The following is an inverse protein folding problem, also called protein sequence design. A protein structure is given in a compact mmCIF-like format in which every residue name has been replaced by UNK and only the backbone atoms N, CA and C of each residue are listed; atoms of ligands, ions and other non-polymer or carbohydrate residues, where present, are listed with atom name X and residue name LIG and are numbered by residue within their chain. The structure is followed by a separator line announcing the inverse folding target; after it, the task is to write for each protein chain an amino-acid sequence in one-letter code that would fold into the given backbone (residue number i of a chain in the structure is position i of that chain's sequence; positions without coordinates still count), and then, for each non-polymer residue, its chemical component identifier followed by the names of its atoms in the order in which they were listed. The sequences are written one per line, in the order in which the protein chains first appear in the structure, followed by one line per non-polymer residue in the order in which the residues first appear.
data_IF_474008525571
#
_entry.id   IF_474008525571
#
_cell.length_a   1.000
_cell.length_b   1.000
_cell.length_c   1.000
_cell.angle_alpha   90.00
_cell.angle_beta   90.00
_cell.angle_gamma   90.00
#
_symmetry.space_group_name_H-M   'P 1'
#
loop_
_entity.id
_entity.type
_entity.pdbx_description
1 polymer ?
#
# COMPACT_ATOMS: atom_id res chain seq x y z
N UNK A 1 49.46 -6.76 -44.57
CA UNK A 1 50.24 -7.36 -44.04
C UNK A 1 50.07 -7.06 -42.73
N UNK A 2 50.87 -8.29 -42.29
CA UNK A 2 51.00 -9.40 -41.00
C UNK A 2 49.52 -9.59 -40.24
N UNK A 3 48.65 -10.51 -40.12
CA UNK A 3 48.82 -12.08 -40.38
C UNK A 3 49.55 -12.32 -38.60
N UNK A 4 48.94 -12.62 -37.21
CA UNK A 4 48.91 -13.93 -36.38
C UNK A 4 48.41 -13.47 -35.39
N UNK A 5 47.91 -14.63 -34.96
CA UNK A 5 48.00 -16.42 -34.53
C UNK A 5 47.15 -16.79 -33.43
N UNK A 6 46.26 -17.57 -33.60
CA UNK A 6 45.52 -18.33 -32.90
C UNK A 6 46.46 -19.00 -31.75
N UNK A 7 45.76 -19.11 -30.79
CA UNK A 7 46.26 -20.38 -29.57
C UNK A 7 45.26 -20.50 -28.67
N UNK A 8 44.90 -21.86 -28.77
CA UNK A 8 44.25 -22.84 -28.12
C UNK A 8 44.95 -23.30 -27.09
N UNK A 9 44.38 -22.99 -25.92
CA UNK A 9 44.67 -24.78 -24.87
C UNK A 9 43.14 -24.79 -24.02
N UNK A 10 42.61 -25.93 -24.08
CA UNK A 10 42.94 -27.37 -23.64
C UNK A 10 42.50 -27.29 -21.99
N UNK A 11 41.14 -27.30 -21.56
CA UNK A 11 40.96 -28.37 -20.45
C UNK A 11 41.86 -28.51 -19.32
N UNK A 12 41.50 -28.16 -18.32
CA UNK A 12 41.46 -29.05 -16.59
C UNK A 12 40.24 -29.22 -15.93
N UNK A 13 39.46 -30.29 -16.25
CA UNK A 13 38.64 -30.97 -14.56
C UNK A 13 39.19 -30.60 -13.49
N UNK A 14 38.96 -30.25 -12.44
CA UNK A 14 38.71 -30.23 -11.19
C UNK A 14 37.36 -30.07 -10.09
N UNK A 15 37.23 -31.36 -10.06
CA UNK A 15 36.08 -31.82 -8.80
C UNK A 15 36.46 -31.61 -7.94
N UNK A 16 35.66 -30.78 -7.36
CA UNK A 16 35.81 -30.14 -5.92
C UNK A 16 34.25 -30.65 -4.80
N UNK A 17 34.67 -31.60 -4.24
CA UNK A 17 33.20 -31.84 -3.36
C UNK A 17 33.56 -30.70 -2.06
N UNK A 18 31.86 -30.45 -2.44
CA UNK A 18 31.29 -29.63 -1.33
C UNK A 18 30.45 -30.41 -0.16
N UNK A 19 30.73 -30.40 0.76
CA UNK A 19 29.64 -31.76 1.73
C UNK A 19 28.22 -30.76 2.05
N UNK A 20 27.45 -31.12 2.25
CA UNK A 20 26.06 -31.12 2.96
C UNK A 20 26.28 -31.00 4.46
N UNK A 21 26.03 -29.73 4.76
CA UNK A 21 25.59 -29.13 6.10
C UNK A 21 24.25 -29.10 5.99
N UNK A 22 23.17 -29.83 6.29
CA UNK A 22 21.97 -29.60 6.59
C UNK A 22 21.94 -29.08 7.82
N UNK A 23 22.20 -27.74 8.39
CA UNK A 23 21.64 -27.20 9.67
C UNK A 23 20.28 -27.34 10.26
N UNK A 24 19.52 -28.34 10.59
CA UNK A 24 18.12 -27.83 10.73
C UNK A 24 18.22 -27.38 11.97
N UNK A 25 17.53 -25.99 11.89
CA UNK A 25 16.79 -25.08 12.93
C UNK A 25 15.12 -25.93 13.36
N UNK A 26 15.20 -25.99 14.78
CA UNK A 26 13.52 -26.24 15.54
C UNK A 26 13.18 -25.10 15.74
N UNK A 27 12.13 -24.44 14.74
CA UNK A 27 11.25 -23.78 14.86
C UNK A 27 10.00 -24.40 16.37
N UNK A 28 9.79 -24.23 16.85
CA UNK A 28 8.82 -24.31 18.51
C UNK A 28 7.83 -23.56 17.81
N UNK A 29 6.99 -23.82 17.36
CA UNK A 29 5.21 -23.22 17.25
C UNK A 29 4.32 -24.13 18.17
N UNK A 30 3.75 -23.50 19.26
CA UNK A 30 2.64 -23.72 20.25
C UNK A 30 1.66 -23.77 19.14
N UNK A 31 1.01 -25.42 19.27
CA UNK A 31 0.01 -26.38 19.17
C UNK A 31 -0.06 -27.61 18.19
N UNK A 32 -0.82 -28.21 18.76
CA UNK A 32 -0.30 -29.29 17.91
C UNK A 32 -1.42 -30.04 17.03
N UNK A 33 -0.51 -30.33 15.76
CA UNK A 33 -0.67 -30.76 14.15
C UNK A 33 0.46 -30.93 13.87
N UNK A 34 0.91 -32.18 14.01
CA UNK A 34 2.04 -33.13 13.38
C UNK A 34 1.23 -33.65 12.08
N UNK A 35 1.71 -33.04 11.32
CA UNK A 35 0.54 -34.18 9.80
C UNK A 35 1.87 -34.35 9.23
N UNK A 36 2.37 -35.73 8.75
CA UNK A 36 3.35 -36.36 7.92
C UNK A 36 3.36 -35.48 6.89
N UNK A 37 4.32 -34.90 6.22
CA UNK A 37 4.98 -34.30 5.44
C UNK A 37 6.07 -34.77 4.99
N UNK A 38 6.53 -36.11 5.34
CA UNK A 38 7.89 -36.46 5.24
C UNK A 38 8.32 -37.84 4.54
N UNK A 39 7.29 -38.36 4.26
CA UNK A 39 7.04 -39.85 3.42
C UNK A 39 7.85 -40.46 1.89
N UNK A 40 7.94 -39.03 1.36
CA UNK A 40 7.12 -39.39 -0.41
C UNK A 40 8.72 -39.01 -0.70
N UNK A 41 10.10 -38.96 -0.23
CA UNK A 41 11.37 -38.59 -1.00
C UNK A 41 11.90 -39.26 -0.31
N UNK A 42 12.10 -40.52 0.13
CA UNK A 42 12.89 -41.86 0.51
C UNK A 42 12.92 -42.87 0.03
N UNK A 43 11.99 -43.25 -1.21
CA UNK A 43 11.36 -44.45 -1.53
C UNK A 43 12.36 -44.82 -2.99
N UNK A 44 13.28 -44.29 -3.30
CA UNK A 44 13.88 -45.03 -4.51
C UNK A 44 15.81 -44.97 -4.46
N UNK A 45 16.18 -45.10 -3.03
CA UNK A 45 17.63 -45.41 -2.84
C UNK A 45 18.19 -46.35 -2.04
N UNK A 46 16.55 -47.16 -1.43
CA UNK A 46 17.07 -48.42 -0.11
C UNK A 46 16.85 -49.55 -0.62
N UNK A 47 17.79 -50.49 -1.22
CA UNK A 47 17.53 -52.26 -1.35
C UNK A 47 16.80 -52.57 -0.30
N UNK A 48 16.80 -53.76 -1.68
CA UNK A 48 15.30 -54.71 -0.76
C UNK A 48 15.66 -55.30 1.15
N UNK A 49 17.01 -55.23 1.37
CA UNK A 49 17.62 -56.16 2.67
C UNK A 49 17.48 -55.16 4.09
N UNK A 50 17.04 -53.92 3.72
CA UNK A 50 16.53 -53.09 5.09
C UNK A 50 15.11 -52.77 5.67
N UNK A 51 14.36 -53.25 4.66
CA UNK A 51 12.99 -53.55 5.04
C UNK A 51 12.34 -54.42 5.73
N UNK A 52 13.30 -55.75 6.12
CA UNK A 52 13.27 -56.84 6.91
C UNK A 52 12.83 -56.31 8.66
N UNK A 53 13.38 -55.14 8.47
CA UNK A 53 13.66 -54.71 10.44
C UNK A 53 13.20 -53.75 10.59
N UNK A 54 12.43 -52.83 9.65
CA UNK A 54 11.90 -51.58 9.88
C UNK A 54 10.27 -52.43 10.57
N UNK A 55 9.35 -53.09 9.52
CA UNK A 55 8.31 -53.93 9.93
C UNK A 55 7.89 -53.82 11.66
N UNK A 56 8.41 -54.62 11.93
CA UNK A 56 8.16 -54.78 13.48
C UNK A 56 7.98 -53.46 14.46
N UNK A 57 9.18 -52.50 14.44
CA UNK A 57 9.30 -51.26 14.82
C UNK A 57 8.21 -50.06 14.63
N UNK A 58 7.45 -50.43 13.46
CA UNK A 58 6.01 -49.51 13.29
C UNK A 58 5.14 -49.76 13.76
N UNK A 59 4.64 -51.13 13.92
CA UNK A 59 3.81 -52.03 14.61
C UNK A 59 3.68 -51.36 16.03
N UNK A 60 4.77 -51.90 16.83
CA UNK A 60 4.47 -51.13 18.09
C UNK A 60 4.33 -49.70 18.78
N UNK A 61 4.55 -48.93 17.62
CA UNK A 61 4.19 -47.49 17.87
C UNK A 61 2.81 -47.45 17.77
N UNK A 62 2.01 -47.63 16.99
CA UNK A 62 0.46 -47.85 16.59
C UNK A 62 -0.53 -48.50 17.88
N UNK A 63 0.29 -48.97 18.74
CA UNK A 63 -0.67 -49.81 20.28
C UNK A 63 -0.62 -49.11 20.85
N UNK A 64 -0.09 -47.96 21.15
CA UNK A 64 -0.08 -46.85 22.80
C UNK A 64 -1.34 -46.08 23.18
N UNK A 65 -1.95 -45.76 21.94
CA UNK A 65 -2.95 -44.44 22.10
C UNK A 65 -4.31 -45.06 22.00
N UNK A 66 -5.51 -45.83 22.55
CA UNK A 66 -6.10 -46.24 22.92
C UNK A 66 -6.19 -45.93 24.63
N UNK A 67 -6.50 -45.24 24.96
CA UNK A 67 -7.06 -44.71 26.51
C UNK A 67 -7.65 -43.40 26.69
N UNK A 68 -8.76 -43.50 26.94
CA UNK A 68 -9.77 -42.03 27.34
C UNK A 68 -9.78 -41.21 26.33
N UNK A 69 -10.26 -41.26 25.68
CA UNK A 69 -11.59 -39.71 25.25
C UNK A 69 -12.94 -39.90 25.91
N UNK A 70 -12.68 -39.86 27.14
CA UNK A 70 -13.65 -38.94 28.21
C UNK A 70 -14.30 -37.89 27.14
N UNK A 71 -15.49 -38.26 26.96
CA UNK A 71 -17.12 -37.43 26.07
C UNK A 71 -17.11 -36.56 27.09
N UNK A 72 -16.72 -35.22 27.08
CA UNK A 72 -17.14 -34.04 27.82
C UNK A 72 -18.56 -33.50 27.21
N UNK A 73 -19.18 -34.13 27.61
CA UNK A 73 -20.99 -33.31 26.93
C UNK A 73 -20.64 -32.03 26.97
N UNK A 74 -20.99 -31.85 25.31
CA UNK A 74 -21.06 -30.50 25.20
C UNK A 74 -21.86 -29.65 26.04
N UNK A 75 -21.52 -28.75 27.05
CA UNK A 75 -22.28 -28.12 27.59
C UNK A 75 -23.30 -26.86 27.02
N UNK A 76 -24.57 -27.53 27.29
CA UNK A 76 -25.78 -27.00 26.20
C UNK A 76 -25.81 -25.50 26.75
N UNK A 77 -25.75 -24.41 25.82
CA UNK A 77 -26.18 -23.03 26.40
C UNK A 77 -27.61 -23.03 27.21
N UNK A 78 -28.58 -23.80 26.94
CA UNK A 78 -29.82 -24.33 27.87
C UNK A 78 -29.42 -24.46 29.32
N UNK A 79 -28.51 -25.34 29.74
CA UNK A 79 -28.33 -25.90 31.35
C UNK A 79 -27.74 -24.51 31.70
N UNK A 80 -26.87 -23.71 31.16
CA UNK A 80 -26.33 -22.78 31.73
C UNK A 80 -27.12 -21.68 31.43
N UNK A 81 -28.54 -21.43 31.11
CA UNK A 81 -29.40 -20.35 31.05
C UNK A 81 -30.47 -20.63 32.23
N UNK A 82 -30.49 -21.82 32.43
CA UNK A 82 -31.40 -22.32 33.87
C UNK A 82 -30.71 -22.39 34.74
N UNK A 83 -29.85 -22.24 35.42
CA UNK A 83 -29.28 -22.06 36.66
C UNK A 83 -29.47 -20.25 37.11
N UNK A 84 -29.34 -19.37 35.69
CA UNK A 84 -29.38 -18.27 36.02
C UNK A 84 -30.72 -17.93 36.65
N UNK A 85 -31.20 -18.20 36.72
CA UNK A 85 -32.68 -18.02 36.78
C UNK A 85 -33.50 -18.83 37.68
N UNK A 86 -32.79 -19.42 38.93
CA UNK A 86 -32.88 -19.65 40.30
C UNK A 86 -33.18 -18.48 40.79
N UNK A 87 -34.39 -17.48 41.44
CA UNK A 87 -34.57 -16.46 41.92
C UNK A 87 -34.18 -16.25 43.27
N UNK A 88 -33.22 -15.67 43.89
CA UNK A 88 -32.84 -15.20 44.89
C UNK A 88 -34.26 -15.15 46.27
N UNK A 89 -33.58 -16.60 47.51
CA UNK A 89 -34.84 -15.54 48.09
C UNK A 89 -34.53 -14.67 48.61
N UNK A 90 -35.82 -13.87 48.78
CA UNK A 90 -35.88 -12.81 49.13
C UNK A 90 -35.67 -12.46 50.57
N UNK A 91 -34.63 -11.66 50.99
CA UNK A 91 -34.19 -11.39 52.36
C UNK A 91 -34.99 -10.17 52.48
N UNK A 92 -35.73 -9.96 53.90
CA UNK A 92 -36.90 -9.43 54.52
C UNK A 92 -35.98 -7.91 54.26
N UNK A 93 -36.40 -6.79 53.31
CA UNK A 93 -35.78 -5.71 53.13
C UNK A 93 -35.89 -4.90 55.33
N UNK A 94 -34.51 -4.35 54.77
CA UNK A 94 -33.52 -4.06 56.02
C UNK A 94 -34.35 -2.36 55.97
N UNK A 95 -34.99 -1.85 57.34
CA UNK A 95 -35.64 -0.40 57.87
C UNK A 95 -35.22 0.33 56.79
N UNK A 96 -35.86 1.28 56.38
CA UNK A 96 -35.40 2.39 55.46
C UNK A 96 -34.29 3.56 56.49
N UNK A 97 -33.17 3.34 56.17
CA UNK A 97 -32.37 4.48 56.72
C UNK A 97 -32.92 6.01 56.24
N UNK A 98 -32.72 6.74 57.17
CA UNK A 98 -33.15 8.36 57.37
C UNK A 98 -32.50 8.48 56.26
N UNK A 99 -33.91 9.11 55.07
CA UNK A 99 -32.83 9.91 54.09
C UNK A 99 -31.86 11.12 54.90
N UNK A 100 -30.98 11.41 54.38
CA UNK A 100 -29.85 12.50 54.33
C UNK A 100 -30.31 13.15 53.59
N UNK A 101 -30.39 14.44 53.66
CA UNK A 101 -30.47 15.41 52.64
C UNK A 101 -29.42 15.71 52.36
N UNK A 102 -28.81 15.21 50.94
CA UNK A 102 -27.72 15.56 50.28
C UNK A 102 -27.70 16.99 49.76
N UNK A 103 -26.88 17.78 49.36
CA UNK A 103 -27.36 18.77 48.57
C UNK A 103 -27.26 18.60 47.21
N UNK A 104 -27.82 19.88 46.39
CA UNK A 104 -28.06 19.18 45.25
C UNK A 104 -26.66 19.10 44.31
N UNK A 105 -26.61 17.96 43.70
CA UNK A 105 -25.52 17.73 43.07
C UNK A 105 -25.45 18.54 41.88
N UNK A 106 -24.46 19.56 41.73
CA UNK A 106 -24.09 20.52 40.92
C UNK A 106 -24.75 20.37 39.41
N UNK A 107 -25.33 21.51 38.88
CA UNK A 107 -26.52 21.72 37.69
C UNK A 107 -24.66 21.95 36.83
N UNK A 108 -23.94 21.31 36.62
CA UNK A 108 -23.15 21.70 35.49
C UNK A 108 -22.40 20.48 34.78
N UNK A 109 -23.12 19.48 35.01
CA UNK A 109 -22.49 18.73 34.15
C UNK A 109 -23.34 18.77 32.76
N UNK A 110 -22.76 19.34 32.04
CA UNK A 110 -23.27 19.61 30.62
C UNK A 110 -23.03 18.04 29.98
N UNK A 111 -24.25 17.53 29.70
CA UNK A 111 -24.76 16.19 29.15
C UNK A 111 -23.33 16.09 27.93
N UNK A 112 -22.88 15.56 27.48
CA UNK A 112 -22.11 15.47 25.97
C UNK A 112 -23.22 15.15 25.27
N UNK A 113 -23.52 15.96 24.29
CA UNK A 113 -24.23 16.01 22.70
C UNK A 113 -24.25 14.14 22.26
N UNK A 114 -24.88 13.32 22.53
CA UNK A 114 -24.66 11.90 21.39
C UNK A 114 -24.97 12.45 20.56
N UNK A 115 -24.05 12.38 19.18
CA UNK A 115 -24.23 12.94 18.07
C UNK A 115 -24.71 11.21 17.49
N UNK A 116 -25.64 11.02 16.88
CA UNK A 116 -26.24 9.64 16.45
C UNK A 116 -25.58 9.78 15.05
N UNK A 117 -25.05 9.03 14.63
CA UNK A 117 -24.14 8.57 13.32
C UNK A 117 -24.89 7.04 13.24
N UNK A 118 -24.97 7.90 11.77
CA UNK A 118 -25.54 6.39 10.76
C UNK A 118 -24.74 5.79 10.58
N UNK A 119 -24.77 3.68 10.89
CA UNK A 119 -24.32 3.34 10.26
C UNK A 119 -23.61 3.21 9.14
N UNK A 120 -24.04 3.69 8.15
CA UNK A 120 -23.76 3.65 7.02
C UNK A 120 -22.27 4.04 6.44
N UNK A 121 -21.14 3.59 6.90
CA UNK A 121 -19.70 4.24 7.03
C UNK A 121 -19.76 5.47 7.26
N UNK A 122 -18.77 5.13 7.84
CA UNK A 122 -17.72 6.46 8.84
C UNK A 122 -17.44 7.22 7.70
N UNK A 123 -17.83 8.79 7.44
CA UNK A 123 -17.08 9.37 6.77
C UNK A 123 -15.86 9.77 6.61
N UNK A 124 -14.55 9.78 5.79
CA UNK A 124 -13.16 9.66 5.97
C UNK A 124 -12.62 11.25 6.47
N UNK A 125 -13.64 12.34 6.23
CA UNK A 125 -13.51 13.43 5.68
C UNK A 125 -12.84 14.03 7.55
N UNK A 126 -13.30 13.66 8.51
CA UNK A 126 -12.57 13.97 9.85
C UNK A 126 -10.98 13.79 10.03
N UNK A 127 -10.39 12.72 8.99
CA UNK A 127 -9.09 12.00 8.95
C UNK A 127 -8.00 13.30 8.64
N UNK A 128 -7.34 12.96 9.48
CA UNK A 128 -5.83 14.21 9.11
C UNK A 128 -4.19 13.87 10.14
N UNK A 129 -3.67 14.03 9.40
CA UNK A 129 -2.16 13.77 10.63
C UNK A 129 -1.77 15.01 11.11
N UNK A 130 -2.61 16.03 11.29
CA UNK A 130 -1.88 16.98 12.35
C UNK A 130 -2.98 17.21 13.26
N UNK A 131 -2.97 17.15 14.29
CA UNK A 131 -4.15 17.38 15.25
C UNK A 131 -4.24 18.62 15.80
N UNK A 132 -5.54 19.26 16.16
CA UNK A 132 -5.49 20.17 16.42
C UNK A 132 -4.67 21.16 17.88
N UNK A 133 -3.98 20.32 18.86
CA UNK A 133 -3.01 20.93 18.93
C UNK A 133 -1.82 21.10 18.91
N UNK A 134 -1.46 20.84 17.74
CA UNK A 134 -0.19 21.43 16.60
C UNK A 134 -0.49 22.08 15.50
N UNK A 135 -1.78 22.19 15.12
CA UNK A 135 -1.76 23.22 14.13
C UNK A 135 -2.29 24.50 14.50
N UNK A 136 -2.87 24.51 15.93
CA UNK A 136 -3.77 25.69 16.62
C UNK A 136 -5.02 26.24 15.91
N UNK A 137 -5.34 25.29 15.25
CA UNK A 137 -6.93 25.00 14.18
C UNK A 137 -7.58 24.41 15.42
N UNK A 138 -8.59 25.33 15.41
CA UNK A 138 -10.20 24.38 16.34
C UNK A 138 -10.57 23.31 15.18
N UNK A 139 -11.41 22.11 16.49
CA UNK A 139 -11.37 21.21 15.77
C UNK A 139 -12.65 21.31 14.53
N UNK A 140 -13.69 22.06 15.12
CA UNK A 140 -14.57 22.36 14.69
C UNK A 140 -14.73 23.47 13.07
N UNK A 141 -13.37 23.26 12.22
CA UNK A 141 -12.75 23.99 11.08
C UNK A 141 -13.75 23.80 10.26
N UNK A 142 -14.27 23.31 9.82
CA UNK A 142 -14.93 22.68 8.57
C UNK A 142 -16.69 22.61 9.36
N UNK A 143 -17.02 21.97 10.25
CA UNK A 143 -18.30 21.56 10.86
C UNK A 143 -19.50 22.46 10.56
N UNK A 144 -19.30 23.99 10.22
CA UNK A 144 -20.01 25.05 9.74
C UNK A 144 -20.21 25.27 8.55
N UNK A 145 -19.37 24.48 7.53
CA UNK A 145 -19.21 24.54 5.87
C UNK A 145 -20.24 23.63 5.40
N UNK A 146 -20.96 24.36 4.49
CA UNK A 146 -21.08 22.76 3.33
C UNK A 146 -19.72 22.17 2.77
N UNK A 147 -19.93 20.66 2.40
CA UNK A 147 -19.02 20.00 1.61
C UNK A 147 -18.63 20.18 0.61
N UNK A 148 -19.62 20.22 -0.25
CA UNK A 148 -19.59 21.04 -1.73
C UNK A 148 -18.93 22.26 -1.78
N UNK A 149 -19.10 22.94 -1.26
CA UNK A 149 -18.86 24.87 -0.99
C UNK A 149 -17.04 24.69 -0.60
N UNK A 150 -16.84 23.94 0.11
CA UNK A 150 -15.44 23.52 0.64
C UNK A 150 -14.46 22.38 -0.60
N UNK A 151 -14.84 21.76 -1.17
CA UNK A 151 -14.34 20.91 -2.36
C UNK A 151 -14.13 21.88 -3.66
N UNK A 152 -15.41 22.98 -3.81
CA UNK A 152 -15.09 24.19 -5.07
C UNK A 152 -13.43 24.59 -4.52
N UNK A 153 -13.66 25.26 -3.40
CA UNK A 153 -12.88 26.20 -2.81
C UNK A 153 -11.38 25.50 -3.02
N UNK A 154 -11.30 24.73 -2.62
CA UNK A 154 -9.86 23.98 -2.57
C UNK A 154 -9.58 23.86 -4.07
N UNK A 155 -10.53 23.24 -4.99
CA UNK A 155 -10.01 22.93 -6.56
C UNK A 155 -10.19 24.12 -6.57
N UNK A 156 -10.43 25.51 -7.07
CA UNK A 156 -10.09 26.65 -7.39
C UNK A 156 -8.96 27.32 -6.49
N UNK A 157 -8.45 26.86 -5.72
CA UNK A 157 -7.09 27.40 -5.13
C UNK A 157 -6.28 26.89 -6.15
N UNK A 158 -5.17 28.25 -6.08
CA UNK A 158 -3.78 28.12 -7.15
C UNK A 158 -2.74 27.17 -6.08
N UNK A 159 -2.05 26.48 -7.06
CA UNK A 159 -0.37 25.45 -6.70
C UNK A 159 0.53 26.93 -6.73
N UNK A 160 0.12 27.40 -7.30
CA UNK A 160 1.68 28.41 -7.27
C UNK A 160 1.14 29.97 -6.32
N UNK A 161 1.64 29.04 -4.92
CA UNK A 161 1.26 30.75 -4.17
C UNK A 161 2.75 30.80 -3.09
N UNK A 162 2.86 32.06 -2.65
CA UNK A 162 3.82 32.43 -1.69
C UNK A 162 4.03 31.41 -0.81
N UNK A 163 4.98 31.25 -0.38
CA UNK A 163 5.40 30.29 1.12
C UNK A 163 4.53 30.18 2.14
N UNK A 164 4.27 31.08 2.86
CA UNK A 164 3.73 31.12 3.76
C UNK A 164 2.34 30.90 3.61
N UNK A 165 1.47 31.25 2.14
CA UNK A 165 0.22 30.58 1.73
C UNK A 165 -0.22 28.83 1.57
N UNK A 166 1.29 28.65 1.26
CA UNK A 166 1.10 27.37 1.03
C UNK A 166 1.45 26.42 2.55
N UNK A 167 2.24 27.34 3.44
CA UNK A 167 2.82 26.58 4.44
C UNK A 167 1.23 26.54 5.41
N UNK A 168 0.46 27.32 4.97
CA UNK A 168 -1.21 27.29 6.00
C UNK A 168 -2.08 26.75 4.51
N UNK A 169 -2.23 26.34 3.94
CA UNK A 169 -2.41 25.30 2.74
C UNK A 169 -2.60 23.95 3.67
N UNK A 170 -0.96 23.82 3.45
CA UNK A 170 -0.61 22.33 4.14
C UNK A 170 -1.01 21.92 5.29
N UNK A 171 -0.23 22.79 6.39
CA UNK A 171 -1.82 22.56 7.66
C UNK A 171 -3.27 22.50 7.24
N UNK A 172 -3.96 23.25 6.95
CA UNK A 172 -5.06 23.52 6.31
C UNK A 172 -5.37 21.67 5.86
N UNK A 173 -4.68 21.23 4.97
CA UNK A 173 -5.14 20.08 3.89
C UNK A 173 -5.00 18.98 5.04
N UNK A 174 -3.74 19.04 5.66
CA UNK A 174 -3.45 18.09 6.69
C UNK A 174 -4.22 17.94 7.97
N UNK A 175 -4.87 19.16 8.61
CA UNK A 175 -5.42 19.05 10.16
C UNK A 175 -6.51 18.24 9.92
N UNK A 176 -6.54 17.25 10.91
CA UNK A 176 -8.03 16.50 12.11
C UNK A 176 -8.98 17.62 12.37
N UNK A 177 -10.12 17.62 11.86
CA UNK A 177 -10.94 18.30 11.96
C UNK A 177 -12.44 18.04 12.00
N UNK A 178 -13.75 18.44 12.84
CA UNK A 178 -14.84 17.56 12.83
C UNK A 178 -15.28 17.75 10.93
N UNK A 179 -16.32 17.01 10.69
CA UNK A 179 -16.56 16.49 9.09
C UNK A 179 -17.49 17.85 9.06
N UNK A 180 -18.00 18.23 7.75
CA UNK A 180 -18.93 19.40 7.04
C UNK A 180 -19.70 18.59 7.22
N UNK A 181 -21.09 20.02 6.91
CA UNK A 181 -21.93 19.89 7.01
C UNK A 181 -22.57 18.99 5.31
N UNK A 182 -23.10 17.78 5.29
CA UNK A 182 -23.43 16.90 3.87
C UNK A 182 -22.23 16.13 3.78
N UNK A 183 -21.32 15.67 4.65
CA UNK A 183 -20.21 14.95 4.82
C UNK A 183 -20.68 13.42 4.50
N UNK A 184 -20.60 12.47 3.47
CA UNK A 184 -20.93 11.21 3.31
C UNK A 184 -19.99 10.40 3.61
N UNK A 185 -20.11 9.01 2.92
CA UNK A 185 -19.00 8.05 3.33
C UNK A 185 -18.23 7.77 2.31
N UNK A 186 -18.23 8.58 0.73
CA UNK A 186 -17.16 8.54 -0.12
C UNK A 186 -16.26 9.61 -0.18
N UNK A 187 -16.62 10.37 1.16
CA UNK A 187 -15.74 11.33 1.89
C UNK A 187 -14.90 12.76 0.97
N UNK A 188 -15.87 13.42 0.11
CA UNK A 188 -15.86 14.14 -0.90
C UNK A 188 -14.77 15.19 -0.56
N UNK A 189 -14.64 15.66 0.63
CA UNK A 189 -13.70 16.84 1.47
C UNK A 189 -12.64 16.08 1.26
N UNK A 190 -12.33 14.98 2.38
CA UNK A 190 -11.20 14.23 2.02
C UNK A 190 -10.61 13.53 0.73
N UNK A 191 -11.48 13.66 -0.24
CA UNK A 191 -10.68 13.34 -1.70
C UNK A 191 -10.17 14.69 -2.36
N UNK A 192 -10.93 15.64 -2.08
CA UNK A 192 -10.10 16.93 -2.56
C UNK A 192 -9.24 17.81 -1.69
N UNK A 193 -8.99 17.13 -0.64
CA UNK A 193 -7.39 17.52 0.07
C UNK A 193 -6.59 16.45 -0.86
N UNK A 194 -6.69 15.33 -0.83
CA UNK A 194 -5.98 14.34 -1.40
C UNK A 194 -5.71 14.99 -2.50
N UNK A 195 -6.77 15.12 -3.63
CA UNK A 195 -6.39 15.65 -4.94
C UNK A 195 -5.66 17.07 -5.10
N UNK A 196 -5.89 17.77 -3.90
CA UNK A 196 -4.96 18.87 -3.42
C UNK A 196 -3.46 18.63 -3.46
N UNK A 197 -3.32 17.87 -2.51
CA UNK A 197 -1.85 18.17 -2.39
C UNK A 197 -1.11 17.00 -3.95
N UNK A 198 -2.10 16.03 -4.58
CA UNK A 198 -1.07 15.85 -5.71
C UNK A 198 -0.75 16.89 -6.57
N UNK A 199 -1.70 18.02 -6.75
CA UNK A 199 -1.84 18.98 -7.40
C UNK A 199 -0.30 19.92 -6.93
N UNK A 200 -0.28 19.78 -5.72
CA UNK A 200 1.09 20.32 -4.84
C UNK A 200 2.16 19.68 -5.13
N UNK A 201 1.61 18.68 -5.41
CA UNK A 201 3.00 17.46 -5.75
C UNK A 201 3.61 16.95 -4.35
N UNK A 202 2.87 17.15 -3.31
CA UNK A 202 3.07 16.97 -1.94
C UNK A 202 3.04 15.14 -1.74
N UNK A 203 3.39 14.13 -2.23
CA UNK A 203 3.07 13.33 -2.68
C UNK A 203 2.99 12.02 -1.32
N UNK A 204 4.60 12.49 -0.13
CA UNK A 204 4.65 11.79 0.77
C UNK A 204 3.41 12.07 1.68
N UNK A 205 2.77 13.28 2.40
CA UNK A 205 1.91 13.60 2.95
C UNK A 205 0.37 13.11 2.48
N UNK A 206 0.28 12.94 1.15
CA UNK A 206 -0.80 12.47 0.89
C UNK A 206 -1.38 10.79 0.88
N UNK A 207 0.19 10.39 0.70
CA UNK A 207 0.50 8.56 0.64
C UNK A 207 0.13 8.67 2.49
N UNK A 208 0.85 9.04 3.25
CA UNK A 208 0.39 8.86 4.66
C UNK A 208 -0.90 9.46 5.39
N UNK A 209 -1.63 10.34 4.30
CA UNK A 209 -3.18 10.58 4.52
C UNK A 209 -4.14 9.76 3.98
N UNK A 210 -4.02 9.14 3.12
CA UNK A 210 -4.53 7.88 2.27
C UNK A 210 -4.33 6.65 2.95
N UNK A 211 -3.14 6.29 3.74
CA UNK A 211 -2.85 5.22 4.91
C UNK A 211 -3.88 5.08 6.32
N UNK A 212 -4.25 6.00 6.32
CA UNK A 212 -5.40 6.65 7.82
C UNK A 212 -6.70 5.97 7.45
N UNK A 213 -7.02 5.55 6.13
CA UNK A 213 -8.32 5.28 5.81
C UNK A 213 -8.33 3.93 5.01
N UNK A 214 -9.42 3.61 4.82
CA UNK A 214 -9.78 2.17 4.54
C UNK A 214 -9.77 2.43 2.79
N UNK A 215 -8.57 2.21 2.27
CA UNK A 215 -8.44 2.27 0.82
C UNK A 215 -9.35 1.09 0.27
N UNK A 216 -10.42 0.44 0.35
CA UNK A 216 -10.86 -0.45 -0.52
C UNK A 216 -12.71 0.06 -1.47
N UNK A 217 -12.59 1.52 -0.83
CA UNK A 217 -13.26 2.04 -1.88
C UNK A 217 -12.78 2.42 -3.02
N UNK A 218 -13.31 2.97 -4.44
CA UNK A 218 -12.65 2.33 -5.59
C UNK A 218 -12.22 4.27 -6.01
N UNK A 219 -12.69 5.19 -5.43
CA UNK A 219 -12.58 6.54 -5.16
C UNK A 219 -10.60 6.84 -4.39
N UNK A 220 -11.21 6.36 -3.21
CA UNK A 220 -9.53 6.13 -2.69
C UNK A 220 -8.63 5.35 -3.28
N UNK A 221 -8.76 4.36 -3.48
CA UNK A 221 -7.88 3.21 -4.13
C UNK A 221 -7.12 4.03 -5.54
N UNK A 222 -8.12 5.13 -6.08
CA UNK A 222 -7.49 5.11 -7.65
C UNK A 222 -6.54 6.19 -7.02
N UNK A 223 -7.12 7.06 -5.91
CA UNK A 223 -5.83 8.12 -5.68
C UNK A 223 -4.39 7.68 -4.82
N UNK A 224 -4.80 6.98 -3.83
CA UNK A 224 -3.72 5.85 -3.64
C UNK A 224 -2.51 4.95 -4.26
N UNK A 225 -3.21 4.27 -5.53
CA UNK A 225 -2.86 3.87 -6.90
C UNK A 225 -1.87 4.88 -7.61
N UNK A 226 -2.11 5.98 -7.73
CA UNK A 226 -1.81 7.04 -8.44
C UNK A 226 -0.32 7.67 -7.74
N UNK A 227 -0.37 7.39 -6.47
CA UNK A 227 0.98 7.69 -5.57
C UNK A 227 1.58 7.07 -5.64
N UNK A 228 1.10 5.78 -5.65
CA UNK A 228 2.35 4.79 -5.63
C UNK A 228 2.86 3.81 -6.84
N UNK A 229 2.21 4.37 -8.07
CA UNK A 229 2.76 4.77 -9.50
C UNK A 229 4.15 5.72 -9.17
N UNK A 230 3.75 6.90 -8.72
CA UNK A 230 4.88 7.87 -9.17
C UNK A 230 5.74 7.85 -8.16
N UNK A 231 5.67 7.25 -6.99
CA UNK A 231 6.61 6.63 -5.86
C UNK A 231 7.31 5.44 -6.22
N UNK A 232 6.85 4.88 -7.15
CA UNK A 232 7.62 3.59 -7.11
C UNK A 232 7.28 2.31 -6.60
N UNK A 233 6.17 2.81 -5.99
CA UNK A 233 5.72 1.73 -4.98
C UNK A 233 4.24 0.71 -5.56
N UNK A 234 4.31 0.53 -7.08
CA UNK A 234 3.59 0.19 -7.96
C UNK A 234 3.03 -1.57 -7.70
N UNK A 235 4.07 -2.17 -6.74
CA UNK A 235 4.08 -3.83 -6.64
C UNK A 235 2.47 -4.20 -5.07
N UNK A 236 3.11 -3.01 -4.26
CA UNK A 236 1.81 -3.08 -3.31
C UNK A 236 0.51 -2.52 -3.62
N UNK A 237 0.72 -1.65 -4.55
CA UNK A 237 -0.70 -1.16 -5.37
C UNK A 237 -1.32 -2.58 -6.01
N UNK A 238 -0.73 -3.18 -7.15
CA UNK A 238 -0.92 -4.40 -7.63
C UNK A 238 -1.46 -5.83 -7.13
N UNK A 239 -0.59 -5.55 -5.49
CA UNK A 239 -1.24 -7.11 -4.88
C UNK A 239 -2.33 -6.61 -4.04
N UNK A 240 -2.42 -5.43 -3.95
CA UNK A 240 -3.71 -5.35 -3.14
C UNK A 240 -4.71 -5.13 -3.98
N UNK A 241 -4.77 -4.82 -5.45
CA UNK A 241 -5.80 -4.70 -6.45
C UNK A 241 -5.99 -6.19 -6.52
N UNK A 242 -5.31 -6.90 -6.53
CA UNK A 242 -5.47 -8.39 -6.43
C UNK A 242 -6.20 -9.04 -5.46
N UNK A 243 -6.02 -8.40 -4.08
CA UNK A 243 -6.74 -8.96 -3.66
C UNK A 243 -8.60 -8.43 -2.99
N UNK A 244 -8.74 -7.36 -3.85
CA UNK A 244 -10.08 -6.82 -3.64
C UNK A 244 -10.28 -6.72 -5.03
N UNK A 245 -10.70 -7.47 -6.05
CA UNK A 245 -11.51 -7.29 -7.42
C UNK A 245 -12.21 -6.60 -7.85
N UNK A 246 -12.98 -5.81 -7.26
CA UNK A 246 -13.52 -4.96 -8.00
C UNK A 246 -12.88 -3.11 -7.30
N UNK A 247 -11.96 -3.04 -6.93
CA UNK A 247 -10.85 -1.94 -6.60
C UNK A 247 -10.42 -1.54 -7.80
N UNK A 248 -10.11 -2.39 -8.95
CA UNK A 248 -9.60 -2.01 -9.68
C UNK A 248 -10.17 -0.40 -10.60
N UNK A 249 -9.36 0.87 -10.89
CA UNK A 249 -9.86 2.03 -11.13
C UNK A 249 -10.10 1.99 -12.55
N UNK A 250 -9.44 1.48 -13.28
CA UNK A 250 -10.18 1.12 -15.21
C UNK A 250 -9.82 -0.20 -15.22
N UNK A 251 -9.94 -0.79 -16.59
CA UNK A 251 -9.02 -1.73 -16.96
C UNK A 251 -8.23 -1.60 -17.58
N UNK A 252 -7.23 -0.78 -17.95
CA UNK A 252 -5.62 -0.66 -17.97
C UNK A 252 -4.96 -0.80 -17.00
N UNK A 253 -5.76 -0.09 -15.63
CA UNK A 253 -4.93 -0.47 -14.38
C UNK A 253 -4.82 -1.99 -14.17
N UNK A 254 -6.01 -3.01 -14.21
CA UNK A 254 -6.74 -4.71 -14.10
C UNK A 254 -5.33 -4.80 -15.24
N UNK A 255 -5.14 -4.56 -16.44
CA UNK A 255 -4.55 -5.64 -17.39
C UNK A 255 -2.69 -5.04 -16.56
N UNK A 256 -2.49 -3.88 -16.31
CA UNK A 256 -1.13 -3.39 -15.92
C UNK A 256 -0.41 -4.27 -14.49
N UNK A 257 -2.00 -4.50 -13.79
CA UNK A 257 -1.14 -5.32 -12.46
C UNK A 257 -1.11 -6.72 -12.31
N UNK A 258 -2.54 -6.94 -13.63
CA UNK A 258 -2.26 -9.05 -13.60
C UNK A 258 -0.86 -9.35 -14.70
N UNK A 259 -0.24 -8.07 -15.36
CA UNK A 259 1.08 -8.19 -15.85
C UNK A 259 2.54 -8.32 -14.85
N UNK A 260 1.76 -7.56 -14.22
CA UNK A 260 3.32 -7.26 -13.05
C UNK A 260 3.31 -8.12 -11.82
N UNK A 261 1.43 -8.86 -11.60
CA UNK A 261 1.83 -9.44 -10.73
C UNK A 261 2.34 -11.48 -11.63
N UNK A 262 2.65 -11.22 -12.47
CA UNK A 262 3.19 -12.24 -13.09
C UNK A 262 2.59 -13.19 -14.22
N UNK A 263 0.86 -12.71 -14.55
CA UNK A 263 -0.04 -13.07 -15.36
C UNK A 263 -0.15 -12.83 -16.63
N UNK A 264 0.55 -12.96 -17.25
CA UNK A 264 0.86 -12.13 -18.99
C UNK A 264 -0.09 -12.54 -19.53
N UNK A 265 -0.36 -13.97 -19.82
CA UNK A 265 -1.81 -14.52 -20.24
C UNK A 265 -3.45 -13.96 -19.93
N UNK A 266 -3.28 -14.08 -18.86
CA UNK A 266 -4.89 -13.50 -18.19
C UNK A 266 -4.56 -11.88 -18.16
N UNK A 267 -3.74 -11.04 -18.64
CA UNK A 267 -3.84 -10.21 -18.93
C UNK A 267 -3.77 -9.50 -19.94
N UNK A 268 -3.02 -10.03 -21.21
CA UNK A 268 -3.69 -10.61 -22.47
C UNK A 268 -4.81 -10.31 -22.90
N UNK A 269 -5.63 -11.99 -22.38
CA UNK A 269 -6.83 -12.27 -22.57
C UNK A 269 -7.70 -11.16 -22.31
N UNK A 270 -7.45 -10.62 -21.33
CA UNK A 270 -8.20 -9.35 -20.77
C UNK A 270 -8.33 -7.79 -21.32
N UNK A 271 -6.68 -7.60 -21.92
CA UNK A 271 -7.00 -6.82 -23.18
C UNK A 271 -7.59 -7.12 -24.51
N UNK A 272 -7.92 -8.34 -24.90
CA UNK A 272 -8.19 -8.55 -25.82
C UNK A 272 -9.87 -8.84 -25.46
N UNK A 273 -10.26 -9.20 -25.04
CA UNK A 273 -11.83 -9.08 -24.32
C UNK A 273 -12.46 -8.17 -24.13
N UNK A 274 -11.32 -7.17 -23.60
CA UNK A 274 -11.77 -5.39 -23.28
C UNK A 274 -12.16 -4.69 -24.93
N UNK A 275 -11.02 -5.11 -25.56
CA UNK A 275 -10.89 -4.69 -26.91
C UNK A 275 -12.20 -4.89 -27.79
N UNK A 276 -12.89 -6.06 -27.57
CA UNK A 276 -13.76 -6.42 -28.27
C UNK A 276 -15.07 -6.21 -27.46
N UNK A 277 -15.30 -5.78 -26.49
CA UNK A 277 -16.47 -4.68 -25.91
C UNK A 277 -16.24 -3.29 -26.16
N UNK A 278 -15.46 -3.04 -26.47
CA UNK A 278 -15.00 -1.06 -26.70
C UNK A 278 -15.05 -0.10 -25.93
N UNK A 279 -13.93 -1.63 -24.46
CA UNK A 279 -13.68 -1.02 -22.94
C UNK A 279 -12.40 0.36 -23.01
N UNK A 280 -11.78 -0.12 -24.49
CA UNK A 280 -10.09 0.27 -24.34
C UNK A 280 -10.55 1.06 -25.17
N UNK A 281 -10.11 2.20 -25.27
CA UNK A 281 -9.71 3.17 -26.51
C UNK A 281 -8.28 3.00 -27.15
N UNK A 282 -8.45 2.98 -28.53
CA UNK A 282 -7.17 2.65 -29.31
C UNK A 282 -5.75 3.42 -28.77
N UNK A 283 -5.81 4.23 -28.52
CA UNK A 283 -4.48 4.77 -27.66
C UNK A 283 -4.50 3.83 -26.53
N UNK A 284 -5.01 3.60 -25.75
CA UNK A 284 -4.48 2.57 -24.44
C UNK A 284 -4.33 1.22 -24.96
N UNK A 285 -5.49 0.92 -25.99
CA UNK A 285 -4.80 -0.36 -26.74
C UNK A 285 -3.35 -0.39 -27.03
N UNK A 286 -3.10 0.73 -27.96
CA UNK A 286 -1.76 0.61 -28.75
C UNK A 286 -0.19 0.67 -27.72
N UNK A 287 -0.97 1.31 -26.66
CA UNK A 287 0.36 1.42 -25.44
C UNK A 287 0.07 -0.22 -24.25
N UNK A 288 -1.04 -0.38 -23.97
CA UNK A 288 -1.17 -1.79 -23.36
C UNK A 288 -0.51 -3.11 -24.36
N UNK A 289 -0.74 -3.22 -25.44
CA UNK A 289 -0.12 -4.15 -26.46
C UNK A 289 1.28 -4.13 -26.40
N UNK A 290 2.00 -2.75 -26.38
CA UNK A 290 3.58 -2.90 -26.54
C UNK A 290 4.07 -3.07 -25.17
N UNK A 291 3.05 -2.88 -24.04
CA UNK A 291 3.87 -3.30 -22.73
C UNK A 291 3.40 -4.72 -22.68
N UNK A 292 2.82 -5.29 -22.92
CA UNK A 292 2.62 -6.87 -22.85
C UNK A 292 3.04 -7.86 -23.78
N UNK A 293 3.60 -7.00 -25.29
CA UNK A 293 4.35 -7.99 -26.16
C UNK A 293 5.40 -7.02 -26.44
N UNK A 294 6.41 -6.76 -25.91
CA UNK A 294 7.70 -5.36 -26.59
C UNK A 294 8.18 -5.85 -27.59
N UNK A 295 8.76 -6.76 -27.75
CA UNK A 295 9.38 -7.64 -28.55
C UNK A 295 8.52 -7.56 -30.43
N UNK A 296 7.03 -7.63 -30.34
CA UNK A 296 6.32 -7.93 -31.33
C UNK A 296 6.58 -6.49 -31.78
N UNK A 297 6.75 -5.63 -30.86
CA UNK A 297 6.60 -3.82 -31.38
C UNK A 297 8.26 -3.39 -31.60
N UNK A 298 9.07 -3.94 -31.79
CA UNK A 298 10.48 -3.61 -31.89
C UNK A 298 10.59 -3.17 -32.82
N UNK A 299 11.21 -1.75 -33.11
CA UNK A 299 11.39 -1.20 -34.30
C UNK A 299 10.10 -0.22 -35.35
N UNK A 300 9.01 -0.31 -34.14
CA UNK A 300 7.90 0.91 -34.88
C UNK A 300 8.93 2.02 -34.02
N UNK A 301 7.36 3.32 -34.58
CA UNK A 301 7.51 4.23 -34.31
C UNK A 301 7.32 4.66 -33.27
N UNK A 302 7.51 5.73 -32.00
CA UNK A 302 7.44 6.28 -30.83
C UNK A 302 5.84 6.34 -31.01
N UNK A 303 5.46 5.87 -29.70
CA UNK A 303 3.61 6.55 -29.58
C UNK A 303 3.43 7.85 -29.64
N UNK A 304 2.21 8.73 -29.99
CA UNK A 304 2.40 10.03 -30.20
C UNK A 304 2.07 10.41 -28.44
N UNK A 305 2.72 11.71 -28.27
CA UNK A 305 1.80 12.16 -27.19
C UNK A 305 0.53 11.60 -26.80
N UNK A 306 0.40 11.51 -24.98
CA UNK A 306 -1.04 10.75 -25.12
C UNK A 306 -1.90 12.12 -24.85
N UNK A 307 -3.37 11.96 -25.10
CA UNK A 307 -3.69 12.71 -25.33
C UNK A 307 -4.42 12.63 -23.47
N UNK A 308 -4.68 12.19 -22.81
CA UNK A 308 -5.10 12.36 -21.76
C UNK A 308 -3.42 11.28 -21.07
N UNK A 309 -2.41 12.18 -19.97
CA UNK A 309 -1.86 12.01 -19.14
C UNK A 309 -2.38 11.45 -17.55
N UNK A 310 -2.10 10.05 -17.45
CA UNK A 310 -1.98 9.74 -16.13
C UNK A 310 -0.77 8.81 -15.27
N UNK A 311 -0.89 8.78 -14.16
CA UNK A 311 0.56 8.27 -13.47
C UNK A 311 0.42 6.81 -14.04
N UNK A 312 -0.56 6.19 -14.54
CA UNK A 312 -0.15 4.77 -15.28
C UNK A 312 0.11 4.79 -16.73
N UNK A 313 -0.45 5.99 -17.37
CA UNK A 313 0.17 5.87 -18.62
C UNK A 313 1.48 6.03 -18.94
N UNK A 314 1.92 7.23 -17.77
CA UNK A 314 3.20 7.37 -17.62
C UNK A 314 4.14 6.24 -17.46
N UNK A 315 4.00 5.65 -16.64
CA UNK A 315 4.43 4.36 -15.71
C UNK A 315 4.57 3.42 -17.09
N UNK A 316 3.42 3.19 -17.95
CA UNK A 316 3.70 2.33 -18.80
C UNK A 316 4.08 2.56 -20.08
N UNK A 317 4.83 4.09 -20.40
CA UNK A 317 5.24 4.56 -21.45
C UNK A 317 6.93 4.50 -21.33
N UNK A 318 7.26 4.78 -19.66
CA UNK A 318 8.80 4.48 -18.70
C UNK A 318 8.79 2.69 -19.41
N UNK A 319 7.51 1.65 -18.95
CA UNK A 319 8.04 0.72 -19.10
C UNK A 319 8.11 0.49 -20.46
N UNK A 320 7.79 0.80 -21.78
CA UNK A 320 8.29 0.45 -23.23
C UNK A 320 9.31 1.22 -23.33
N UNK A 321 9.95 1.97 -22.85
CA UNK A 321 11.04 2.82 -23.08
C UNK A 321 11.20 4.40 -24.11
N UNK A 322 9.52 3.98 -23.61
CA UNK A 322 9.04 5.48 -24.35
C UNK A 322 8.96 6.97 -23.23
N UNK A 323 9.61 6.95 -22.27
CA UNK A 323 9.86 7.73 -21.24
C UNK A 323 9.31 9.38 -21.73
N UNK A 324 8.97 9.72 -20.88
CA UNK A 324 8.09 11.33 -21.09
C UNK A 324 8.97 12.33 -20.18
N UNK A 325 9.57 13.36 -20.68
CA UNK A 325 10.25 14.17 -20.09
C UNK A 325 9.29 14.66 -18.77
N UNK A 326 9.48 14.88 -17.47
CA UNK A 326 8.86 15.54 -16.52
C UNK A 326 8.72 16.76 -16.46
N UNK A 327 9.73 17.45 -16.97
CA UNK A 327 9.89 19.07 -16.89
C UNK A 327 8.42 20.09 -16.89
N UNK A 328 7.82 19.52 -18.00
CA UNK A 328 6.41 20.09 -18.35
C UNK A 328 5.52 19.74 -17.66
N UNK A 329 5.43 18.36 -16.96
CA UNK A 329 4.25 17.74 -16.77
C UNK A 329 4.31 18.27 -15.38
N UNK A 330 2.51 18.38 -14.66
CA UNK A 330 2.05 18.94 -12.83
C UNK A 330 3.59 18.35 -12.03
N UNK A 331 3.63 18.97 -11.10
CA UNK A 331 4.54 18.65 -10.11
C UNK A 331 4.53 17.14 -9.43
N UNK A 332 3.47 16.52 -9.32
CA UNK A 332 3.56 15.15 -9.06
C UNK A 332 4.45 14.06 -9.77
N UNK A 333 4.73 14.63 -10.76
CA UNK A 333 5.16 13.40 -12.20
C UNK A 333 6.79 13.87 -11.34
N UNK A 334 7.11 14.94 -10.89
CA UNK A 334 8.92 15.28 -11.09
C UNK A 334 9.44 13.87 -9.89
N UNK A 335 8.52 13.26 -8.94
CA UNK A 335 8.96 12.36 -8.08
C UNK A 335 9.40 10.87 -8.44
N UNK A 336 8.88 11.09 -9.88
CA UNK A 336 9.46 9.83 -10.65
C UNK A 336 10.57 10.08 -10.85
N UNK A 337 11.26 10.88 -11.29
CA UNK A 337 12.87 11.15 -11.51
C UNK A 337 13.57 11.06 -10.27
N UNK A 338 12.62 11.23 -8.91
CA UNK A 338 13.73 11.11 -7.66
C UNK A 338 13.90 9.54 -7.93
N UNK A 339 13.83 8.63 -8.19
CA UNK A 339 14.19 6.87 -8.11
C UNK A 339 15.89 7.02 -9.00
N UNK A 340 16.45 5.68 -8.04
CA UNK A 340 17.81 5.72 -8.31
C UNK A 340 17.79 5.20 -9.75
N UNK A 341 16.84 4.69 -10.58
CA UNK A 341 16.87 4.39 -12.22
C UNK A 341 16.49 5.52 -12.99
N UNK A 342 16.44 6.66 -12.64
CA UNK A 342 16.75 8.30 -13.60
C UNK A 342 18.40 8.34 -13.06
N UNK A 343 18.61 9.05 -14.54
CA UNK A 343 20.03 9.78 -14.28
C UNK A 343 19.96 10.80 -13.51
N UNK A 344 21.64 11.37 -12.54
CA UNK A 344 21.51 12.27 -11.44
C UNK A 344 21.37 13.55 -11.85
N UNK A 345 21.21 13.81 -13.30
CA UNK A 345 20.88 15.29 -13.27
C UNK A 345 19.51 15.68 -13.47
N UNK A 346 18.36 14.80 -13.42
CA UNK A 346 17.22 14.64 -13.73
C UNK A 346 16.56 14.35 -12.49
N UNK A 347 17.50 13.55 -11.46
CA UNK A 347 17.21 13.32 -9.89
C UNK A 347 17.39 14.85 -9.37
N UNK A 348 18.46 15.42 -9.53
CA UNK A 348 18.54 16.96 -8.99
C UNK A 348 17.65 17.87 -9.47
N UNK A 349 17.04 17.97 -10.88
CA UNK A 349 16.51 19.18 -11.26
C UNK A 349 15.26 19.04 -10.65
N UNK A 350 14.65 17.47 -10.47
CA UNK A 350 13.35 17.27 -9.57
C UNK A 350 13.31 17.67 -8.43
N UNK A 351 14.29 17.01 -7.74
CA UNK A 351 14.76 17.51 -6.56
C UNK A 351 14.26 19.06 -5.84
N UNK A 352 15.28 19.52 -7.06
CA UNK A 352 14.91 21.45 -6.68
C UNK A 352 13.90 21.91 -7.21
N UNK A 353 13.01 21.51 -8.26
CA UNK A 353 11.81 21.65 -8.43
C UNK A 353 10.95 21.30 -7.69
N UNK A 354 10.49 20.37 -6.76
CA UNK A 354 9.91 20.06 -6.01
C UNK A 354 10.24 21.11 -4.40
N UNK A 355 11.54 21.07 -4.15
CA UNK A 355 11.87 21.71 -2.85
C UNK A 355 11.50 23.33 -3.20
N UNK A 356 11.69 24.30 -4.34
CA UNK A 356 11.42 25.08 -4.42
C UNK A 356 9.90 25.68 -3.95
N UNK A 357 8.74 24.42 -4.27
CA UNK A 357 7.51 24.41 -3.92
C UNK A 357 7.19 23.88 -2.31
N UNK A 358 7.69 23.44 -1.96
CA UNK A 358 7.75 22.72 -0.59
C UNK A 358 7.28 21.22 -0.53
N UNK A 359 7.07 20.81 -1.81
CA UNK A 359 6.72 19.35 -2.06
C UNK A 359 7.87 18.28 -0.94
N UNK A 360 8.97 18.60 -1.40
CA UNK A 360 9.90 18.01 -0.45
C UNK A 360 10.92 18.49 0.82
N UNK A 361 11.24 18.08 1.47
CA UNK A 361 11.68 18.88 2.70
C UNK A 361 13.18 19.00 1.91
N UNK A 362 13.75 19.88 2.69
CA UNK A 362 15.50 20.45 1.92
C UNK A 362 16.12 19.23 2.46
N UNK A 363 16.08 18.30 3.88
CA UNK A 363 16.86 17.14 4.09
C UNK A 363 16.76 15.96 2.66
N UNK A 364 15.56 16.17 2.22
CA UNK A 364 15.51 15.34 1.18
C UNK A 364 16.44 15.61 -0.10
N UNK A 365 16.21 17.25 -0.15
CA UNK A 365 16.95 17.60 -1.31
C UNK A 365 18.64 17.78 -1.03
N UNK A 366 18.93 17.77 0.33
CA UNK A 366 20.03 17.89 0.49
C UNK A 366 20.88 16.33 0.40
N UNK A 367 19.98 15.43 0.62
CA UNK A 367 20.26 14.05 0.46
C UNK A 367 20.31 13.89 -0.93
N UNK A 368 19.93 14.08 -2.03
CA UNK A 368 20.42 14.20 -3.48
C UNK A 368 21.38 14.64 -3.88
N UNK A 369 21.79 15.55 -3.30
CA UNK A 369 23.37 16.89 -3.41
C UNK A 369 24.13 15.96 -2.87
N UNK A 370 24.28 15.25 -1.72
CA UNK A 370 25.07 14.01 -1.05
C UNK A 370 25.31 13.36 -1.74
N UNK A 371 24.40 12.94 -1.95
CA UNK A 371 24.43 11.21 -2.71
C UNK A 371 25.19 10.93 -4.05
N UNK A 372 26.01 12.38 -4.40
CA UNK A 372 26.74 12.52 -5.45
C UNK A 372 28.21 12.39 -5.29
N UNK A 373 28.98 11.42 -5.46
CA UNK A 373 30.41 11.44 -5.02
C UNK A 373 30.73 11.82 -6.52
N UNK A 374 32.40 12.60 -5.96
CA UNK A 374 32.32 13.41 -7.23
C UNK A 374 33.45 12.55 -7.50
N UNK A 375 33.88 12.04 -9.01
CA UNK A 375 34.64 11.58 -10.07
C UNK A 375 36.07 11.83 -9.26
N UNK A 376 36.66 12.79 -8.85
CA UNK A 376 37.90 12.95 -8.16
C UNK A 376 37.32 13.38 -6.40
N UNK A 377 38.56 12.70 -6.11
CA UNK A 377 38.58 12.97 -4.25
C UNK A 377 38.93 14.58 -4.13
N UNK A 378 38.32 15.30 -4.27
CA UNK A 378 38.19 17.14 -4.51
C UNK A 378 37.90 17.56 -3.38
N UNK A 379 38.22 18.34 -2.72
CA UNK A 379 37.35 19.28 -1.48
C UNK A 379 35.82 19.46 -1.63
N UNK A 380 35.26 20.25 -0.92
CA UNK A 380 33.88 20.52 -1.27
C UNK A 380 33.18 21.60 -2.57
N UNK A 381 34.70 22.36 -3.14
CA UNK A 381 34.65 23.10 -4.07
C UNK A 381 34.51 22.52 -5.70
N UNK A 382 35.21 20.99 -5.37
CA UNK A 382 35.19 20.23 -6.73
C UNK A 382 33.75 19.23 -6.48
N UNK A 383 33.23 19.54 -5.22
CA UNK A 383 31.94 18.23 -5.49
C UNK A 383 30.94 19.55 -6.26
N UNK A 384 31.29 20.99 -6.02
CA UNK A 384 29.97 22.58 -6.06
C UNK A 384 30.02 21.78 -7.56
N UNK A 385 31.37 22.17 -8.21
CA UNK A 385 31.33 22.10 -9.71
C UNK A 385 31.02 21.00 -10.67
N UNK A 386 30.89 19.90 -9.85
CA UNK A 386 30.44 18.48 -10.46
C UNK A 386 29.02 18.73 -10.34
N UNK A 387 28.38 19.34 -9.71
CA UNK A 387 26.91 19.53 -10.28
C UNK A 387 26.42 20.86 -10.65
#
# INVERSE_FOLDING_TARGET
MATRQISTLTDHTERNRIGDLCLCWPVVFSSGFCLAYGACLLANHVGPELMRYFGPVLLLCLSGHALAAQQAKPLSAIDWLSQSVEAPLVAPAPAAKPKVDEPPVATGANVPQVTVTSLDGTSPDPVGLLSSAVTGLPRSLWAKSESATLVSLMQSERVDTPPALHDLMMTLLLAEADPPIGANADGDLFLARVDKLLDLGALDPALELLEQVDTSSPNLFRRWFDVALLTGNENKACTQMGDIPNVAPTVSARIFCTARNGDWSAAALTLNTHRVLGDVTPEEEALLSRFLDPDLYEGEPVLPTPTRLSPLVFRMREAIGEALPTARLPNAFAHSDLRNTTGWKSQLEAAERLARIGAISENVLLGHYMARTPAASGGVWERVKAI
#
